data_IF_010137677107
#
_entry.id   IF_010137677107
#
_cell.length_a   1.000
_cell.length_b   1.000
_cell.length_c   1.000
_cell.angle_alpha   90.00
_cell.angle_beta   90.00
_cell.angle_gamma   90.00
#
_symmetry.space_group_name_H-M   'P 1'
#
loop_
_entity.id
_entity.type
_entity.pdbx_description
1 polymer ?
#
# COMPACT_ATOMS: atom_id res chain seq x y z
N UNK A 1 -13.19 -15.74 9.21
CA UNK A 1 -13.87 -14.51 9.35
C UNK A 1 -12.77 -13.56 9.94
N UNK A 2 -12.53 -12.60 8.77
CA UNK A 2 -11.56 -11.39 9.42
C UNK A 2 -11.72 -9.93 9.47
N UNK A 3 -12.15 -10.02 10.71
CA UNK A 3 -12.56 -8.75 11.24
C UNK A 3 -11.10 -7.12 10.62
N UNK A 4 -10.85 -6.40 10.57
CA UNK A 4 -9.94 -5.12 10.36
C UNK A 4 -10.29 -4.62 11.84
N UNK A 5 -10.34 -5.05 12.84
CA UNK A 5 -10.85 -4.30 13.95
C UNK A 5 -9.56 -3.58 14.70
N UNK A 6 -9.02 -2.30 13.87
CA UNK A 6 -8.28 -1.71 13.92
C UNK A 6 -9.09 -0.82 15.08
N UNK A 7 -8.79 -1.12 16.18
CA UNK A 7 -9.01 0.04 17.65
C UNK A 7 -7.30 0.53 17.93
N UNK A 8 -7.00 1.39 16.93
CA UNK A 8 -6.05 2.32 17.44
C UNK A 8 -7.13 3.35 18.14
N UNK A 9 -6.73 3.61 19.10
CA UNK A 9 -7.66 4.75 20.32
C UNK A 9 -8.35 5.44 19.76
N UNK A 10 -9.34 5.52 19.04
CA UNK A 10 -10.56 6.39 18.18
C UNK A 10 -11.12 7.06 19.52
N UNK A 11 -10.11 8.01 20.10
CA UNK A 11 -10.70 9.56 20.82
C UNK A 11 -10.77 10.30 19.76
N UNK A 12 -11.16 10.04 18.35
CA UNK A 12 -11.20 11.32 17.51
C UNK A 12 -12.86 10.99 17.31
N UNK A 13 -13.63 11.15 17.93
CA UNK A 13 -15.45 11.70 17.49
C UNK A 13 -15.83 10.57 17.75
N UNK A 14 -15.66 9.95 18.67
CA UNK A 14 -16.63 9.47 19.79
C UNK A 14 -17.57 10.47 20.49
N UNK A 15 -17.87 11.33 19.48
CA UNK A 15 -18.71 11.81 20.25
C UNK A 15 -20.41 10.54 20.26
N UNK A 16 -20.57 9.84 21.19
CA UNK A 16 -21.59 9.31 21.43
C UNK A 16 -22.59 10.57 21.43
N UNK A 17 -23.27 10.90 20.40
CA UNK A 17 -24.62 11.74 20.10
C UNK A 17 -25.78 10.54 20.67
N UNK A 18 -26.23 10.32 21.74
CA UNK A 18 -27.53 9.36 22.17
C UNK A 18 -28.60 9.79 21.71
N UNK A 19 -29.13 9.67 20.64
CA UNK A 19 -30.38 9.92 20.13
C UNK A 19 -30.30 10.20 18.81
N UNK A 20 -30.70 9.23 17.58
CA UNK A 20 -31.51 9.79 16.42
C UNK A 20 -30.19 10.49 15.60
N UNK A 21 -29.92 9.98 14.67
CA UNK A 21 -28.70 10.05 13.30
C UNK A 21 -27.72 9.40 13.21
N UNK A 22 -27.92 8.31 11.89
CA UNK A 22 -26.56 7.73 10.98
C UNK A 22 -25.83 8.89 11.08
N UNK A 23 -24.74 8.77 11.18
CA UNK A 23 -23.99 10.12 11.21
C UNK A 23 -23.76 9.44 9.43
N UNK A 24 -23.94 10.10 8.38
CA UNK A 24 -23.37 10.02 6.95
C UNK A 24 -21.97 9.73 6.65
N UNK A 25 -21.59 9.03 6.44
CA UNK A 25 -19.42 8.95 6.02
C UNK A 25 -19.55 9.67 4.87
N UNK A 26 -17.99 10.54 5.08
CA UNK A 26 -17.62 11.50 4.10
C UNK A 26 -16.51 10.73 3.54
N UNK A 27 -16.27 10.09 2.38
CA UNK A 27 -15.75 9.64 1.58
C UNK A 27 -14.75 10.25 0.70
N UNK A 28 -13.77 9.92 0.25
CA UNK A 28 -12.85 10.70 -0.89
C UNK A 28 -13.01 10.19 -2.04
N UNK A 29 -13.33 10.28 -3.42
CA UNK A 29 -13.46 9.78 -4.36
C UNK A 29 -12.36 10.08 -5.15
N UNK A 30 -11.45 8.96 -5.49
CA UNK A 30 -10.11 9.69 -6.23
C UNK A 30 -9.97 8.43 -7.06
N UNK A 31 -10.42 8.64 -8.42
CA UNK A 31 -10.45 7.63 -9.73
C UNK A 31 -9.09 7.90 -9.91
N UNK A 32 -8.65 8.46 -10.47
CA UNK A 32 -6.87 8.72 -11.03
C UNK A 32 -7.34 8.58 -12.42
N UNK A 33 -6.18 8.22 -12.88
CA UNK A 33 -5.82 7.92 -14.50
C UNK A 33 -6.36 5.96 -15.06
N UNK A 34 -6.60 6.40 -16.08
CA UNK A 34 -6.97 5.43 -16.91
C UNK A 34 -8.10 3.90 -16.12
N UNK A 35 -7.48 2.77 -16.26
CA UNK A 35 -8.41 2.24 -15.48
C UNK A 35 -8.98 2.27 -14.49
N UNK A 36 -8.67 3.24 -13.50
CA UNK A 36 -8.99 3.83 -12.07
C UNK A 36 -10.66 4.01 -12.54
N UNK A 37 -10.63 4.89 -13.77
CA UNK A 37 -11.94 5.07 -13.51
C UNK A 37 -13.01 3.84 -13.83
N UNK A 38 -13.06 3.06 -14.54
CA UNK A 38 -13.45 2.22 -14.82
C UNK A 38 -13.36 0.95 -13.21
N UNK A 39 -13.27 0.73 -12.88
CA UNK A 39 -12.92 -0.20 -11.62
C UNK A 39 -13.56 0.39 -10.28
N UNK A 40 -13.26 1.94 -10.50
CA UNK A 40 -13.94 2.71 -9.53
C UNK A 40 -15.45 2.68 -9.36
N UNK A 41 -16.08 2.51 -10.75
CA UNK A 41 -17.26 2.44 -11.12
C UNK A 41 -17.95 1.12 -10.88
N UNK A 42 -17.43 -0.34 -10.96
CA UNK A 42 -17.50 -1.18 -10.44
C UNK A 42 -17.85 -1.58 -9.08
N UNK A 43 -16.82 -0.85 -8.16
CA UNK A 43 -16.73 -1.02 -7.32
C UNK A 43 -18.25 0.09 -6.48
N UNK A 44 -17.93 1.14 -6.99
CA UNK A 44 -19.57 2.01 -6.51
C UNK A 44 -20.94 1.40 -6.74
N UNK A 45 -20.94 0.39 -7.93
CA UNK A 45 -22.06 -0.33 -8.11
C UNK A 45 -22.43 -1.00 -6.98
N UNK A 46 -20.99 -2.10 -6.04
CA UNK A 46 -21.11 -3.09 -5.46
C UNK A 46 -21.31 -1.87 -3.86
N UNK A 47 -20.81 -1.17 -4.00
CA UNK A 47 -20.97 -0.25 -2.49
C UNK A 47 -22.90 0.46 -2.61
N UNK A 48 -23.34 0.77 -3.74
CA UNK A 48 -24.85 1.31 -3.36
C UNK A 48 -25.31 0.08 -3.73
N UNK A 49 -25.24 -1.10 -3.87
CA UNK A 49 -25.71 -2.64 -3.70
C UNK A 49 -25.91 -2.67 -1.84
N UNK A 50 -24.87 -2.45 -1.29
CA UNK A 50 -24.86 -2.90 0.30
C UNK A 50 -25.48 -1.74 1.06
N UNK A 51 -25.95 -0.99 0.26
CA UNK A 51 -26.84 0.69 1.26
C UNK A 51 -25.78 1.04 1.95
N UNK A 52 -24.87 1.93 1.64
CA UNK A 52 -23.20 2.40 2.23
C UNK A 52 -24.20 3.89 2.30
N UNK A 53 -24.63 4.23 3.52
CA UNK A 53 -24.53 5.61 3.86
C UNK A 53 -23.91 6.42 3.89
N UNK A 54 -23.43 7.10 3.00
CA UNK A 54 -22.20 7.93 2.37
C UNK A 54 -22.25 8.86 1.15
N UNK A 55 -21.50 10.15 2.08
CA UNK A 55 -21.26 10.82 0.61
C UNK A 55 -19.93 10.87 0.24
N UNK A 56 -19.85 10.43 -1.49
CA UNK A 56 -18.73 10.20 -2.45
C UNK A 56 -18.14 11.50 -2.44
N UNK A 57 -17.33 12.55 -2.49
CA UNK A 57 -16.83 13.42 -2.76
C UNK A 57 -15.69 13.34 -3.42
N UNK A 58 -15.74 13.68 -5.17
CA UNK A 58 -14.29 13.47 -6.02
C UNK A 58 -13.45 14.83 -5.54
N UNK A 59 -11.89 13.64 -5.82
CA UNK A 59 -11.00 14.52 -5.61
C UNK A 59 -10.32 14.22 -6.93
N UNK A 60 -9.31 15.49 -7.40
CA UNK A 60 -8.96 15.63 -8.55
C UNK A 60 -7.60 15.07 -7.97
N UNK A 61 -6.71 14.12 -8.77
CA UNK A 61 -5.63 13.07 -8.49
C UNK A 61 -5.22 12.89 -10.07
N UNK A 62 -3.74 12.42 -10.08
CA UNK A 62 -2.75 11.60 -10.93
C UNK A 62 -2.51 12.66 -12.25
N UNK A 63 -2.26 11.64 -13.69
CA UNK A 63 -1.56 12.26 -14.80
C UNK A 63 -1.87 13.50 -15.33
N UNK A 64 -3.16 13.31 -15.39
CA UNK A 64 -4.01 14.96 -15.86
C UNK A 64 -3.29 15.88 -15.24
N UNK A 65 -4.12 15.90 -13.93
CA UNK A 65 -3.56 17.66 -13.06
C UNK A 65 -2.64 17.71 -13.20
N UNK A 66 -1.03 16.68 -13.45
CA UNK A 66 0.34 16.65 -13.98
C UNK A 66 0.37 17.48 -14.87
N UNK A 67 0.08 16.77 -15.76
CA UNK A 67 0.07 17.47 -17.47
C UNK A 67 -0.46 19.30 -17.70
N UNK A 68 -1.49 19.70 -16.91
CA UNK A 68 -2.20 20.68 -16.93
C UNK A 68 -1.82 21.67 -15.60
N UNK A 69 -1.57 21.39 -14.13
CA UNK A 69 -1.18 21.63 -13.49
C UNK A 69 0.34 21.92 -12.98
N UNK A 70 1.13 21.12 -13.19
CA UNK A 70 2.50 20.70 -12.83
C UNK A 70 2.17 19.73 -11.17
N UNK A 71 1.22 19.72 -10.87
CA UNK A 71 1.05 18.70 -9.75
C UNK A 71 -0.23 17.56 -9.88
N UNK A 72 0.71 16.50 -9.49
CA UNK A 72 0.03 14.82 -9.37
C UNK A 72 -1.17 14.73 -7.90
N UNK A 73 -1.01 15.49 -7.14
CA UNK A 73 -2.05 15.81 -6.05
C UNK A 73 -2.34 17.17 -5.71
N UNK A 74 -2.51 17.89 -6.37
CA UNK A 74 -3.77 19.57 -6.04
C UNK A 74 -4.09 19.75 -4.18
N UNK A 75 -3.43 20.70 -3.95
CA UNK A 75 -3.32 21.16 -2.91
C UNK A 75 -5.25 21.17 -2.35
N UNK A 76 -6.58 21.31 -3.30
CA UNK A 76 -7.74 21.31 -3.06
C UNK A 76 -7.94 19.65 -2.59
N UNK A 77 -7.50 18.84 -3.25
CA UNK A 77 -7.29 17.01 -3.01
C UNK A 77 -6.60 16.72 -1.44
N UNK A 78 -5.76 17.48 -1.09
CA UNK A 78 -4.85 17.27 0.52
C UNK A 78 -5.93 18.42 1.16
N UNK A 79 -6.74 19.28 1.02
CA UNK A 79 -7.47 19.49 1.80
C UNK A 79 -9.15 18.74 2.53
N UNK A 80 -9.44 18.35 0.70
CA UNK A 80 -10.54 16.96 0.95
C UNK A 80 -9.93 16.47 2.10
N UNK A 81 -9.18 15.84 1.84
CA UNK A 81 -8.39 14.20 2.57
C UNK A 81 -8.33 14.58 4.42
N UNK A 82 -8.08 15.56 4.48
CA UNK A 82 -8.30 16.36 5.89
C UNK A 82 -9.69 16.11 6.34
N UNK A 83 -10.68 15.82 5.52
CA UNK A 83 -12.00 16.30 6.46
C UNK A 83 -12.81 14.97 5.38
N UNK A 84 -12.22 13.87 5.89
CA UNK A 84 -13.15 12.72 5.02
C UNK A 84 -12.42 11.60 6.15
N UNK A 85 -13.71 10.41 6.52
CA UNK A 85 -13.73 9.31 7.49
C UNK A 85 -12.70 8.53 6.52
N UNK A 86 -12.65 8.51 5.38
CA UNK A 86 -12.08 7.38 4.12
C UNK A 86 -12.10 8.04 3.32
N UNK A 87 -10.68 7.49 1.97
CA UNK A 87 -10.76 7.83 0.84
C UNK A 87 -10.84 6.56 0.39
N UNK A 88 -11.24 6.52 -1.00
CA UNK A 88 -10.87 5.17 -2.15
C UNK A 88 -10.32 5.87 -3.01
N UNK A 89 -9.52 4.98 -3.95
CA UNK A 89 -8.18 5.64 -4.82
C UNK A 89 -8.88 4.69 -5.78
N UNK A 90 -8.65 4.69 -7.07
CA UNK A 90 -8.33 3.58 -8.45
C UNK A 90 -6.89 3.47 -8.53
N UNK A 91 -6.04 4.10 -9.76
CA UNK A 91 -5.52 4.22 -9.95
C UNK A 91 -4.09 5.11 -10.82
N UNK A 92 -2.90 4.98 -10.70
CA UNK A 92 -2.30 6.40 -11.27
C UNK A 92 -1.42 5.45 -11.92
N UNK A 93 -1.14 6.55 -13.02
CA UNK A 93 0.02 6.91 -13.90
C UNK A 93 1.79 7.13 -13.40
N UNK A 94 2.91 6.55 -13.40
CA UNK A 94 3.90 6.84 -13.39
C UNK A 94 4.65 6.81 -14.44
N UNK A 95 5.89 8.08 -14.41
CA UNK A 95 6.52 7.72 -15.87
C UNK A 95 8.10 8.40 -15.51
N UNK A 96 9.02 8.28 -15.74
CA UNK A 96 10.20 8.55 -15.48
C UNK A 96 10.29 10.48 -16.07
N UNK A 97 11.10 11.06 -15.25
CA UNK A 97 11.30 12.26 -15.22
C UNK A 97 11.30 13.15 -16.58
N UNK A 98 12.35 12.85 -17.39
CA UNK A 98 12.14 13.51 -18.55
C UNK A 98 10.75 13.53 -19.47
N UNK A 99 10.33 12.34 -19.17
CA UNK A 99 8.75 11.69 -19.65
C UNK A 99 7.85 12.83 -19.33
N UNK A 100 7.70 12.92 -18.04
CA UNK A 100 6.73 13.52 -17.06
C UNK A 100 7.22 15.00 -17.13
N UNK A 101 8.03 15.74 -17.91
CA UNK A 101 8.39 16.93 -17.99
C UNK A 101 7.64 17.55 -19.85
N UNK A 102 8.19 16.60 -20.33
CA UNK A 102 7.41 16.08 -22.11
C UNK A 102 6.31 16.64 -21.96
N UNK A 103 5.26 15.91 -21.07
CA UNK A 103 3.84 16.02 -21.22
C UNK A 103 3.33 17.19 -20.50
N UNK A 104 3.68 17.93 -19.57
CA UNK A 104 3.30 19.39 -19.09
C UNK A 104 2.79 20.23 -20.19
N UNK A 105 1.87 21.03 -19.94
CA UNK A 105 1.46 22.07 -21.05
C UNK A 105 2.45 22.64 -21.23
N UNK A 106 2.58 23.64 -22.26
CA UNK A 106 3.62 24.42 -23.21
C UNK A 106 4.56 25.36 -21.81
N UNK A 107 3.58 26.18 -20.73
CA UNK A 107 3.52 27.44 -19.80
C UNK A 107 4.38 26.80 -18.86
N UNK A 108 4.31 25.28 -18.46
CA UNK A 108 4.64 24.61 -17.06
C UNK A 108 6.20 24.33 -17.73
N UNK A 109 6.43 23.47 -18.62
CA UNK A 109 7.76 22.85 -19.12
C UNK A 109 8.99 24.25 -18.95
N UNK A 110 10.38 23.29 -17.95
CA UNK A 110 11.36 24.24 -17.95
C UNK A 110 11.25 25.18 -16.53
N UNK A 111 10.15 25.16 -15.96
CA UNK A 111 9.82 25.37 -14.59
C UNK A 111 11.02 24.58 -13.79
N UNK A 112 11.43 23.62 -13.72
CA UNK A 112 11.94 22.68 -13.01
C UNK A 112 10.64 22.29 -11.94
N UNK A 113 9.97 21.95 -12.61
CA UNK A 113 8.60 21.03 -11.72
C UNK A 113 9.48 19.37 -11.75
N UNK A 114 9.15 18.79 -10.80
CA UNK A 114 9.24 17.48 -10.52
C UNK A 114 8.18 16.30 -10.03
N UNK A 115 7.61 15.52 -10.94
CA UNK A 115 6.47 14.33 -10.88
C UNK A 115 7.23 13.57 -9.50
N UNK A 116 6.33 13.31 -8.72
CA UNK A 116 6.39 12.87 -6.93
C UNK A 116 4.81 12.18 -7.52
N UNK A 117 4.94 10.95 -7.32
CA UNK A 117 3.41 10.20 -6.79
C UNK A 117 2.50 10.25 -6.18
N UNK A 118 1.41 10.95 -6.43
CA UNK A 118 0.56 11.24 -5.93
C UNK A 118 0.39 10.26 -4.21
N UNK A 119 0.43 9.13 -4.63
CA UNK A 119 -0.13 8.03 -3.41
C UNK A 119 1.42 8.20 -2.22
N UNK A 120 2.47 8.49 -2.99
CA UNK A 120 3.85 8.19 -2.20
C UNK A 120 3.79 9.28 -1.15
N UNK A 121 3.50 10.70 -1.86
CA UNK A 121 2.86 12.30 -1.02
C UNK A 121 1.47 12.00 0.33
N UNK A 122 0.47 11.22 -0.43
CA UNK A 122 -0.33 11.28 0.50
C UNK A 122 0.01 9.98 1.87
N UNK A 123 0.85 8.61 1.56
CA UNK A 123 1.72 8.39 2.87
C UNK A 123 2.48 9.51 3.57
N UNK A 124 3.41 10.40 3.16
CA UNK A 124 4.22 10.93 4.22
C UNK A 124 3.30 12.15 4.52
N UNK A 125 2.36 12.87 3.89
CA UNK A 125 1.59 13.66 4.22
C UNK A 125 0.72 13.63 5.49
N UNK A 126 0.21 12.53 5.45
CA UNK A 126 -0.89 12.18 6.14
C UNK A 126 -0.65 11.05 7.30
N UNK A 127 0.71 10.48 7.07
CA UNK A 127 1.58 9.83 7.93
C UNK A 127 0.80 8.31 7.94
N UNK A 128 0.33 7.96 6.63
CA UNK A 128 -0.12 6.09 6.59
C UNK A 128 0.66 5.20 6.50
N UNK A 129 1.49 4.84 8.14
CA UNK A 129 2.80 4.05 7.96
C UNK A 129 2.54 2.54 7.53
N UNK A 130 1.43 2.26 7.85
CA UNK A 130 0.81 1.06 7.29
C UNK A 130 0.23 1.04 5.87
N UNK A 131 0.85 0.34 4.90
CA UNK A 131 0.46 -0.88 3.93
C UNK A 131 0.11 -2.04 3.96
N UNK A 132 -1.20 -1.94 4.62
CA UNK A 132 -1.82 -3.30 4.68
C UNK A 132 -2.44 -4.40 3.27
N UNK A 133 -1.93 -5.35 2.85
CA UNK A 133 -1.91 -6.10 1.82
C UNK A 133 -2.40 -7.43 2.05
N UNK A 134 -3.83 -7.86 2.46
CA UNK A 134 -4.24 -9.32 2.30
C UNK A 134 -4.07 -9.92 1.11
N UNK A 135 -3.97 -11.42 1.17
CA UNK A 135 -3.15 -12.02 -0.27
C UNK A 135 -4.32 -13.39 0.11
N UNK A 136 -5.68 -13.59 -0.28
CA UNK A 136 -6.11 -14.60 -0.12
C UNK A 136 -6.19 -15.73 -1.17
N UNK A 137 -6.75 -16.62 -1.14
CA UNK A 137 -6.54 -17.70 -2.62
C UNK A 137 -8.26 -17.76 -2.19
N UNK A 138 -9.03 -17.44 -3.14
CA UNK A 138 -10.44 -17.76 -3.24
C UNK A 138 -10.85 -18.91 -3.85
N UNK A 139 -11.35 -19.88 -3.16
CA UNK A 139 -12.00 -21.59 -3.80
C UNK A 139 -12.54 -21.17 -5.13
N UNK A 140 -11.82 -22.15 -6.43
CA UNK A 140 -12.63 -21.68 -7.38
C UNK A 140 -11.64 -21.02 -9.01
N UNK A 141 -10.85 -20.55 -7.95
CA UNK A 141 -10.09 -18.66 -8.78
C UNK A 141 -8.78 -20.14 -9.30
N UNK A 142 -8.72 -20.04 -10.66
CA UNK A 142 -8.21 -21.16 -11.50
C UNK A 142 -6.53 -20.33 -11.32
N UNK A 143 -6.77 -19.41 -11.30
CA UNK A 143 -5.02 -18.35 -11.05
C UNK A 143 -4.32 -19.00 -9.58
N UNK A 144 -5.54 -19.32 -8.28
CA UNK A 144 -4.44 -19.67 -6.75
C UNK A 144 -3.27 -20.96 -7.87
N UNK A 145 -2.04 -20.07 -6.99
CA UNK A 145 -1.04 -20.76 -7.09
C UNK A 145 -1.17 -22.30 -6.44
N UNK A 146 -1.65 -22.14 -5.16
CA UNK A 146 -2.14 -23.01 -4.33
C UNK A 146 -3.21 -22.95 -3.57
N UNK A 147 -3.86 -23.99 -2.92
CA UNK A 147 -5.32 -23.79 -2.40
C UNK A 147 -5.34 -23.08 -0.86
N UNK A 148 -6.03 -22.60 -0.01
CA UNK A 148 -5.55 -22.60 0.92
C UNK A 148 -4.95 -21.22 1.43
N UNK A 149 -4.17 -20.82 0.44
CA UNK A 149 -3.15 -19.19 0.97
C UNK A 149 -4.44 -18.60 1.58
N UNK A 150 -3.26 -18.04 2.72
CA UNK A 150 -4.28 -16.68 3.40
C UNK A 150 -2.97 -16.06 3.97
N UNK A 151 -2.55 -15.00 3.47
CA UNK A 151 -1.26 -14.18 3.74
C UNK A 151 -2.08 -12.75 3.97
N UNK A 152 -0.80 -12.45 5.11
CA UNK A 152 -1.25 -10.23 5.13
C UNK A 152 -0.14 -10.09 4.97
N UNK A 153 0.27 -9.16 4.23
CA UNK A 153 1.60 -8.40 4.37
C UNK A 153 1.43 -7.10 4.69
N UNK A 154 2.23 -6.78 5.95
CA UNK A 154 2.36 -5.35 6.70
C UNK A 154 3.53 -4.42 6.23
N UNK A 155 3.61 -3.64 5.16
CA UNK A 155 4.61 -2.99 4.54
C UNK A 155 4.97 -1.66 5.61
N UNK A 156 5.79 -1.27 5.81
CA UNK A 156 6.12 0.16 6.67
C UNK A 156 5.90 0.82 5.23
N UNK A 157 4.94 2.11 5.41
CA UNK A 157 4.79 3.15 4.11
C UNK A 157 5.49 4.22 4.32
N UNK A 158 6.20 4.93 4.99
CA UNK A 158 6.98 6.30 4.79
C UNK A 158 8.16 6.29 5.25
N UNK A 159 9.24 5.57 5.21
CA UNK A 159 10.76 5.40 5.43
C UNK A 159 11.66 4.24 3.88
N UNK A 160 12.55 4.42 4.56
CA UNK A 160 13.40 3.19 3.62
C UNK A 160 13.87 4.39 2.44
N UNK A 161 13.96 3.56 1.26
CA UNK A 161 14.04 3.80 -0.02
C UNK A 161 12.75 5.23 -0.40
N UNK A 162 11.98 4.45 -0.17
CA UNK A 162 10.65 5.96 -0.21
C UNK A 162 10.93 6.80 0.31
N UNK A 163 11.80 7.70 1.14
CA UNK A 163 12.06 8.66 1.62
C UNK A 163 12.24 9.89 0.72
N UNK A 164 13.12 8.90 -0.42
CA UNK A 164 13.04 9.73 -1.70
C UNK A 164 14.32 11.05 -1.72
N UNK A 165 15.35 10.45 -0.65
CA UNK A 165 16.77 10.91 -0.39
C UNK A 165 17.41 10.45 -1.03
N UNK A 166 17.88 10.94 -2.38
CA UNK A 166 19.00 10.71 -3.65
C UNK A 166 19.58 11.38 -4.18
N UNK A 167 20.77 11.38 -4.76
CA UNK A 167 21.64 12.32 -4.95
C UNK A 167 22.56 11.75 -6.54
N UNK A 168 22.07 12.68 -7.40
CA UNK A 168 22.81 12.43 -9.17
C UNK A 168 22.59 13.65 -9.57
N UNK A 169 23.65 14.23 -10.24
CA UNK A 169 25.19 14.11 -9.86
C UNK A 169 25.22 14.05 -7.78
N UNK A 170 26.35 13.26 -7.54
CA UNK A 170 26.62 13.41 -5.76
C UNK A 170 27.33 14.39 -6.01
N UNK A 171 27.04 15.34 -4.47
CA UNK A 171 27.16 16.82 -4.08
C UNK A 171 28.91 16.21 -3.60
N UNK A 172 29.56 17.15 -3.77
CA UNK A 172 31.01 17.13 -3.57
C UNK A 172 31.41 16.72 -2.23
N UNK A 173 30.64 17.52 -1.14
CA UNK A 173 30.51 17.39 0.17
C UNK A 173 29.85 15.67 0.87
N UNK A 174 29.09 15.48 -0.16
CA UNK A 174 29.28 14.03 0.06
C UNK A 174 29.68 13.34 0.32
N UNK A 175 30.21 13.36 -1.25
CA UNK A 175 31.64 12.29 -1.19
C UNK A 175 32.96 12.69 -0.48
N UNK A 176 33.42 13.54 -0.11
CA UNK A 176 34.27 13.87 1.17
C UNK A 176 33.58 13.38 2.72
N UNK A 177 32.18 13.33 2.59
CA UNK A 177 31.74 12.40 3.93
C UNK A 177 31.69 11.35 3.79
N UNK A 178 31.80 10.68 3.01
CA UNK A 178 31.65 8.85 2.50
C UNK A 178 33.34 8.43 2.94
N UNK A 179 33.78 9.19 1.72
CA UNK A 179 35.68 8.82 1.37
C UNK A 179 35.85 9.08 3.32
N UNK A 180 35.56 9.84 3.85
CA UNK A 180 36.11 10.41 5.48
C UNK A 180 35.78 8.90 6.19
N UNK A 181 34.19 8.79 6.49
CA UNK A 181 33.56 8.06 7.05
C UNK A 181 33.67 6.40 6.97
N UNK A 182 33.77 6.32 5.42
CA UNK A 182 34.08 4.85 4.76
C UNK A 182 34.85 4.69 3.82
N UNK A 183 35.35 3.04 4.68
CA UNK A 183 36.59 2.91 4.18
C UNK A 183 36.32 1.71 2.97
N UNK A 184 34.65 1.20 3.01
CA UNK A 184 34.12 0.78 2.16
C UNK A 184 33.62 1.65 0.47
N UNK A 185 33.64 2.69 1.29
CA UNK A 185 33.66 3.76 -0.28
C UNK A 185 35.02 3.81 -1.28
N UNK A 186 36.22 3.52 -0.77
CA UNK A 186 37.53 3.54 -1.15
C UNK A 186 37.07 3.29 -3.14
N UNK A 187 36.54 2.18 -3.46
CA UNK A 187 36.54 1.61 -4.47
C UNK A 187 36.10 2.40 -5.90
N UNK A 188 35.23 3.98 -4.99
CA UNK A 188 34.10 4.64 -5.78
C UNK A 188 34.93 6.13 -5.56
N UNK A 189 35.86 6.20 -4.58
CA UNK A 189 36.94 7.78 -4.20
C UNK A 189 37.21 8.27 -6.24
N UNK A 190 38.08 7.73 -6.52
CA UNK A 190 38.36 7.85 -7.91
C UNK A 190 37.08 8.84 -9.14
N UNK A 191 36.21 8.44 -8.66
CA UNK A 191 35.32 8.37 -10.03
C UNK A 191 34.78 9.51 -9.98
N UNK A 192 34.46 10.14 -11.03
CA UNK A 192 33.64 11.59 -11.08
C UNK A 192 31.95 11.76 -10.28
N UNK A 193 31.62 12.70 -9.80
CA UNK A 193 30.36 13.13 -9.19
C UNK A 193 29.12 12.54 -9.79
N UNK A 194 29.12 12.43 -11.26
CA UNK A 194 28.33 11.71 -12.47
C UNK A 194 28.29 10.95 -12.82
N UNK A 195 29.66 9.80 -12.35
CA UNK A 195 29.41 8.15 -12.70
C UNK A 195 29.07 7.17 -11.65
N UNK A 196 28.28 7.88 -10.71
CA UNK A 196 27.57 6.93 -9.61
C UNK A 196 26.62 8.07 -9.14
N UNK A 197 25.67 7.30 -8.31
CA UNK A 197 24.62 7.97 -7.67
C UNK A 197 24.05 7.49 -6.51
N UNK A 198 23.71 7.90 -5.54
CA UNK A 198 23.32 7.34 -4.01
C UNK A 198 22.10 7.71 -3.56
N UNK A 199 21.63 6.64 -3.21
CA UNK A 199 20.35 6.40 -2.13
C UNK A 199 20.65 6.25 -0.98
N UNK A 200 20.00 6.79 0.05
CA UNK A 200 19.73 6.58 1.36
C UNK A 200 18.53 5.72 1.55
N UNK A 201 18.59 4.71 2.33
CA UNK A 201 18.27 4.02 2.78
C UNK A 201 18.08 4.71 4.61
N UNK A 202 16.31 4.68 4.42
CA UNK A 202 16.60 5.19 6.41
C UNK A 202 15.27 5.08 6.78
N UNK A 203 15.40 4.41 8.01
CA UNK A 203 14.34 3.73 8.41
C UNK A 203 15.16 3.61 10.38
N UNK A 204 13.58 4.16 10.81
CA UNK A 204 13.91 4.35 12.37
C UNK A 204 13.24 3.61 13.55
N UNK A 205 13.54 3.86 14.46
CA UNK A 205 13.13 2.71 15.78
C UNK A 205 11.77 3.03 15.45
N UNK A 206 11.48 4.55 15.80
CA UNK A 206 9.60 4.62 15.72
C UNK A 206 9.40 3.79 14.73
N UNK A 207 9.45 4.10 13.77
CA UNK A 207 8.70 3.86 12.20
C UNK A 207 8.91 2.15 12.53
N UNK A 208 9.59 1.82 12.56
CA UNK A 208 10.32 0.18 13.23
C UNK A 208 9.02 -0.21 13.72
N UNK A 209 8.98 0.36 14.88
CA UNK A 209 8.22 -0.25 16.21
C UNK A 209 6.81 -0.29 15.77
N UNK A 210 6.60 0.81 15.29
CA UNK A 210 5.02 1.35 15.14
C UNK A 210 4.47 -0.16 14.44
N UNK A 211 5.46 -0.39 12.86
CA UNK A 211 4.42 -1.36 11.69
C UNK A 211 4.27 -2.80 12.19
N UNK A 212 5.54 -2.73 13.22
CA UNK A 212 5.89 -4.14 14.02
C UNK A 212 4.88 -4.52 14.70
N UNK A 213 4.32 -3.64 15.47
CA UNK A 213 3.33 -3.59 16.33
C UNK A 213 1.90 -3.54 16.13
N UNK A 214 1.50 -2.50 15.10
CA UNK A 214 0.79 -2.78 13.86
C UNK A 214 0.22 -4.13 13.42
N UNK A 215 1.12 -5.02 13.17
CA UNK A 215 0.86 -5.98 12.70
C UNK A 215 0.81 -7.43 14.15
N UNK A 216 1.28 -7.37 15.15
CA UNK A 216 1.19 -8.38 16.35
C UNK A 216 -0.29 -7.92 16.72
N UNK A 217 -0.70 -6.80 16.56
CA UNK A 217 -2.03 -6.15 17.35
C UNK A 217 -2.94 -6.48 16.06
N UNK A 218 -2.74 -6.88 14.73
CA UNK A 218 -3.72 -7.39 14.09
C UNK A 218 -3.74 -9.05 14.21
N UNK A 219 -2.72 -9.59 14.33
CA UNK A 219 -2.64 -11.04 14.71
C UNK A 219 -3.45 -11.71 15.94
N UNK A 220 -2.84 -10.89 16.70
CA UNK A 220 -4.11 -11.21 18.08
C UNK A 220 -5.63 -10.64 17.84
N UNK A 221 -5.92 -9.85 17.51
CA UNK A 221 -7.64 -9.50 17.28
C UNK A 221 -8.21 -10.19 15.99
N UNK A 222 -7.31 -10.71 14.84
CA UNK A 222 -8.00 -11.73 13.99
C UNK A 222 -7.85 -13.27 14.28
N UNK A 223 -7.27 -13.91 15.57
CA UNK A 223 -7.04 -15.06 15.72
C UNK A 223 -5.78 -15.51 14.84
N UNK A 224 -5.29 -14.99 14.45
CA UNK A 224 -3.69 -15.01 13.39
C UNK A 224 -2.80 -15.73 14.69
N UNK A 225 -1.43 -16.50 13.89
CA UNK A 225 -0.73 -17.08 14.91
C UNK A 225 0.49 -16.95 14.59
N UNK A 226 0.75 -16.03 13.75
CA UNK A 226 2.24 -16.16 13.49
C UNK A 226 2.56 -14.67 12.67
N UNK A 227 3.38 -13.89 13.22
CA UNK A 227 4.18 -12.38 12.64
C UNK A 227 5.59 -13.22 12.22
N UNK A 228 6.17 -12.80 10.85
CA UNK A 228 7.86 -13.44 10.47
C UNK A 228 7.81 -11.86 9.74
N UNK A 229 8.64 -11.18 10.33
CA UNK A 229 10.04 -10.31 10.09
C UNK A 229 10.53 -10.65 8.75
N UNK A 230 10.82 -9.72 7.93
CA UNK A 230 11.39 -10.09 6.30
C UNK A 230 12.18 -8.88 6.19
N UNK A 231 13.74 -9.54 6.41
CA UNK A 231 14.95 -8.03 6.81
C UNK A 231 15.85 -8.54 5.33
N UNK A 232 17.21 -8.19 5.37
CA UNK A 232 18.15 -8.49 4.66
C UNK A 232 19.67 -7.82 5.87
N UNK A 233 19.29 -8.39 6.83
CA UNK A 233 20.59 -7.51 8.13
C UNK A 233 21.70 -8.14 8.11
N UNK A 234 22.08 -9.30 7.70
CA UNK A 234 23.47 -9.90 7.34
C UNK A 234 24.00 -9.19 5.91
N UNK A 235 23.11 -8.18 4.91
CA UNK A 235 23.80 -7.53 4.30
C UNK A 235 23.80 -6.00 4.84
N UNK A 236 22.55 -5.80 5.10
CA UNK A 236 21.92 -4.30 5.25
C UNK A 236 21.82 -4.21 7.02
N UNK A 237 23.24 -4.25 7.10
CA UNK A 237 23.29 -4.10 8.85
C UNK A 237 22.63 -2.88 9.59
N UNK A 238 22.94 -2.14 9.08
CA UNK A 238 22.46 -0.43 10.07
C UNK A 238 20.85 -0.77 10.06
N UNK A 239 20.57 -0.41 8.92
CA UNK A 239 19.05 -0.22 9.11
C UNK A 239 17.69 -1.64 9.03
N UNK A 240 18.55 -2.96 8.54
CA UNK A 240 17.49 -3.41 8.52
C UNK A 240 17.86 -4.00 10.00
N UNK A 241 19.02 -4.59 10.70
CA UNK A 241 19.27 -4.57 11.99
C UNK A 241 18.72 -3.65 12.78
N UNK A 242 18.55 -2.51 12.94
CA UNK A 242 17.56 -1.65 13.82
C UNK A 242 16.42 -2.05 13.72
N UNK A 243 15.67 -2.59 12.45
CA UNK A 243 14.19 -3.14 11.82
C UNK A 243 14.07 -3.83 12.71
N UNK A 244 15.43 -5.50 12.68
CA UNK A 244 15.41 -6.43 12.84
C UNK A 244 15.53 -6.36 15.03
N UNK A 245 15.81 -5.76 15.37
CA UNK A 245 16.11 -5.61 16.45
C UNK A 245 15.02 -5.19 17.10
N UNK A 246 14.56 -4.17 16.57
CA UNK A 246 13.45 -3.38 17.11
C UNK A 246 12.03 -4.51 17.13
N UNK A 247 11.98 -5.19 16.23
CA UNK A 247 10.62 -6.01 16.09
C UNK A 247 10.89 -7.46 16.95
N UNK A 248 12.11 -8.24 17.32
CA UNK A 248 12.57 -8.91 18.61
C UNK A 248 12.29 -8.46 20.00
N UNK A 249 12.25 -7.14 20.27
CA UNK A 249 11.99 -6.34 21.52
C UNK A 249 10.10 -5.69 21.20
N UNK A 250 10.31 -5.23 20.60
CA UNK A 250 8.19 -5.68 20.25
C UNK A 250 7.59 -6.91 20.37
N UNK A 251 8.09 -8.32 19.99
CA UNK A 251 7.75 -9.79 20.28
C UNK A 251 7.74 -10.04 21.44
N UNK A 252 8.41 -9.36 22.69
CA UNK A 252 8.54 -9.50 24.18
C UNK A 252 7.44 -9.48 24.50
N UNK A 253 6.30 -8.17 23.93
CA UNK A 253 5.14 -7.90 24.48
C UNK A 253 3.70 -9.15 24.32
N UNK A 254 3.93 -9.82 23.14
CA UNK A 254 3.05 -10.60 22.32
C UNK A 254 3.69 -12.46 22.25
N UNK A 255 4.14 -12.73 23.94
CA UNK A 255 4.38 -14.20 24.33
C UNK A 255 3.44 -15.31 23.48
N UNK A 256 2.36 -14.99 22.97
CA UNK A 256 1.36 -15.68 22.31
C UNK A 256 0.78 -16.14 21.66
N UNK A 257 1.95 -15.08 20.48
CA UNK A 257 2.54 -14.96 19.09
C UNK A 257 3.64 -15.96 18.94
N UNK A 258 3.37 -16.69 17.83
CA UNK A 258 4.41 -17.40 17.05
C UNK A 258 5.43 -15.88 16.52
N UNK A 259 6.95 -15.96 16.65
CA UNK A 259 7.63 -15.07 15.88
C UNK A 259 8.73 -16.12 15.33
N UNK A 260 8.71 -15.17 13.75
CA UNK A 260 9.79 -15.77 13.33
C UNK A 260 10.44 -14.66 12.03
N UNK A 261 11.91 -15.16 11.20
CA UNK A 261 12.65 -14.42 11.01
C UNK A 261 13.25 -14.40 9.39
N UNK A 262 12.87 -13.77 8.64
CA UNK A 262 13.84 -14.36 7.11
C UNK A 262 14.29 -13.44 6.56
N UNK A 263 15.15 -13.68 5.52
CA UNK A 263 16.02 -12.75 4.93
C UNK A 263 14.81 -12.99 3.53
N UNK A 264 14.93 -11.41 3.00
CA UNK A 264 14.01 -11.36 2.22
C UNK A 264 14.51 -12.17 0.49
N UNK A 265 15.81 -12.19 -0.12
CA UNK A 265 15.64 -13.69 -0.34
C UNK A 265 15.34 -14.83 -0.50
N UNK A 266 15.23 -15.58 0.70
CA UNK A 266 15.40 -16.51 1.46
C UNK A 266 13.77 -16.92 1.06
N UNK A 267 12.80 -16.11 2.07
CA UNK A 267 11.45 -15.72 2.15
C UNK A 267 10.35 -15.57 0.86
N UNK A 268 11.41 -15.59 -0.69
CA UNK A 268 10.72 -15.30 -1.51
C UNK A 268 10.42 -16.61 -2.17
N UNK A 269 11.44 -17.49 -1.97
CA UNK A 269 11.53 -19.23 -2.66
C UNK A 269 10.95 -19.87 -1.41
N UNK A 270 10.75 -19.93 -0.59
CA UNK A 270 9.55 -20.29 0.66
C UNK A 270 8.63 -19.80 0.30
N UNK A 271 7.76 -18.66 0.01
CA UNK A 271 6.32 -18.82 0.21
C UNK A 271 6.04 -19.45 -1.37
N UNK A 272 6.80 -19.44 -1.89
CA UNK A 272 6.59 -20.21 -3.18
C UNK A 272 6.28 -21.63 -3.32
N UNK A 273 7.42 -22.77 -2.36
CA UNK A 273 7.40 -23.82 -1.70
C UNK A 273 6.57 -24.27 -0.83
N UNK A 274 6.79 -23.67 0.55
CA UNK A 274 5.19 -23.85 1.58
C UNK A 274 4.64 -22.23 2.15
N UNK A 275 3.85 -22.03 1.29
CA UNK A 275 3.00 -20.49 1.83
C UNK A 275 2.29 -20.83 3.09
N UNK A 276 1.92 -21.85 2.89
CA UNK A 276 0.78 -22.43 4.43
C UNK A 276 1.75 -21.94 5.83
N UNK A 277 3.14 -22.15 5.66
CA UNK A 277 3.88 -22.23 6.89
C UNK A 277 3.62 -20.90 7.39
N UNK A 278 3.18 -19.47 6.78
CA UNK A 278 3.60 -18.09 6.75
C UNK A 278 1.96 -17.65 6.65
N UNK A 279 1.76 -16.60 7.94
CA UNK A 279 0.60 -16.12 7.97
C UNK A 279 0.35 -14.52 8.06
N UNK A 280 1.12 -13.63 8.82
CA UNK A 280 1.31 -12.24 8.77
C UNK A 280 2.68 -12.12 8.89
N UNK A 281 3.03 -11.48 7.06
CA UNK A 281 4.66 -10.65 7.33
C UNK A 281 4.50 -8.98 7.09
N UNK A 282 5.50 -8.52 8.06
CA UNK A 282 6.14 -7.67 8.68
C UNK A 282 7.59 -7.03 7.67
N UNK A 283 7.74 -6.18 6.87
CA UNK A 283 8.92 -5.46 6.03
C UNK A 283 8.64 -4.24 5.90
N UNK A 284 10.33 -3.67 5.93
CA UNK A 284 10.35 -2.06 5.29
C UNK A 284 10.02 -2.19 4.21
N UNK A 285 9.81 -1.22 4.02
CA UNK A 285 9.22 -0.36 2.70
C UNK A 285 9.04 -1.11 1.60
N UNK A 286 10.63 -0.92 1.03
CA UNK A 286 10.91 -1.99 -0.81
C UNK A 286 10.59 -3.54 -0.40
N UNK A 287 10.44 -3.61 0.42
CA UNK A 287 10.79 -5.12 0.83
C UNK A 287 9.41 -5.43 0.43
N UNK A 288 8.54 -5.18 1.70
CA UNK A 288 7.08 -5.14 1.72
C UNK A 288 6.28 -4.88 0.29
N UNK A 289 6.84 -4.12 -0.66
CA UNK A 289 6.44 -4.09 -1.86
C UNK A 289 6.57 -5.12 -2.93
N UNK A 290 7.99 -5.39 -3.04
CA UNK A 290 7.96 -6.85 -3.90
C UNK A 290 7.79 -8.11 -3.10
N UNK A 291 7.76 -8.25 -1.92
CA UNK A 291 7.38 -9.56 -1.03
C UNK A 291 5.41 -9.48 -1.23
N UNK A 292 5.07 -8.32 -1.08
CA UNK A 292 3.44 -8.78 -1.86
C UNK A 292 3.03 -8.64 -2.57
N UNK A 293 3.74 -8.05 -4.00
CA UNK A 293 3.39 -8.05 -5.32
C UNK A 293 3.61 -10.26 -5.47
N UNK A 294 4.40 -10.68 -5.02
CA UNK A 294 4.70 -12.23 -4.89
C UNK A 294 3.11 -12.69 -4.70
N UNK A 295 2.88 -12.46 -3.37
CA UNK A 295 1.60 -12.88 -2.66
C UNK A 295 0.20 -12.32 -3.28
N UNK A 296 0.43 -11.51 -3.91
CA UNK A 296 -0.60 -11.27 -4.64
C UNK A 296 -0.57 -11.75 -5.93
N UNK A 297 -0.07 -12.37 -6.79
CA UNK A 297 0.45 -13.34 -8.03
C UNK A 297 0.19 -15.01 -7.27
N UNK A 298 0.28 -15.13 -6.24
CA UNK A 298 0.00 -16.21 -5.82
C UNK A 298 -1.40 -16.75 -5.50
N UNK A 299 -2.54 -15.72 -5.57
CA UNK A 299 -3.66 -15.50 -5.13
C UNK A 299 -4.53 -15.16 -6.33
N UNK A 300 -4.07 -14.57 -7.51
CA UNK A 300 -5.14 -14.51 -8.95
C UNK A 300 -4.14 -13.44 -9.24
N UNK A 301 -2.93 -12.32 -8.68
CA UNK A 301 -2.18 -11.33 -9.68
C UNK A 301 -2.65 -10.45 -9.38
N UNK A 302 -2.70 -9.69 -9.53
CA UNK A 302 -2.81 -7.57 -9.56
C UNK A 302 -4.33 -7.49 -9.07
N UNK A 303 -5.73 -8.46 -10.44
CA UNK A 303 -6.71 -7.93 -10.36
C UNK A 303 -7.47 -8.64 -8.71
N UNK A 304 -6.68 -8.74 -8.14
CA UNK A 304 -7.34 -9.57 -6.23
C UNK A 304 -6.03 -8.78 -5.50
N UNK A 305 -5.45 -8.14 -6.47
CA UNK A 305 -4.31 -7.55 -4.93
C UNK A 305 -4.96 -6.10 -4.66
N UNK A 306 -5.43 -5.96 -3.09
CA UNK A 306 -5.87 -4.91 -3.11
C UNK A 306 -4.98 -4.17 -1.76
N UNK A 307 -5.23 -2.87 -1.19
CA UNK A 307 -4.48 -2.49 -0.24
C UNK A 307 -5.36 -1.59 0.57
N UNK A 308 -4.81 -1.46 2.06
CA UNK A 308 -5.36 -0.09 2.72
C UNK A 308 -3.90 0.42 3.12
N UNK A 309 -4.14 1.92 3.00
CA UNK A 309 -2.79 2.88 3.44
C UNK A 309 -3.08 3.59 4.67
N UNK A 310 -3.11 3.09 6.06
CA UNK A 310 -3.46 3.37 7.08
C UNK A 310 -2.92 4.12 8.19
N UNK A 311 -3.19 5.33 8.25
CA UNK A 311 -2.58 5.92 9.39
C UNK A 311 -3.50 6.11 10.91
N UNK A 312 -2.70 7.14 11.90
CA UNK A 312 -4.03 7.21 12.82
C UNK A 312 -5.71 8.05 12.80
N UNK A 313 -5.44 8.87 12.18
CA UNK A 313 -6.62 9.54 10.84
C UNK A 313 -7.48 9.68 10.19
N UNK A 314 -6.05 8.95 9.16
CA UNK A 314 -7.11 8.34 7.46
C UNK A 314 -6.61 7.57 6.85
N UNK A 315 -7.66 7.13 6.56
CA UNK A 315 -7.28 5.84 5.58
C UNK A 315 -7.46 6.18 4.06
N UNK A 316 -6.47 5.54 3.24
CA UNK A 316 -7.03 5.22 2.00
C UNK A 316 -6.55 3.86 1.08
N UNK A 317 -7.75 3.86 0.31
CA UNK A 317 -7.95 2.31 0.14
C UNK A 317 -7.64 2.31 -1.68
N UNK A 318 -6.86 1.13 -1.81
CA UNK A 318 -6.43 1.00 -3.56
C UNK A 318 -6.51 -0.34 -4.10
N UNK A 319 -6.63 -0.35 -5.11
CA UNK A 319 -6.21 -1.82 -5.61
C UNK A 319 -4.64 -1.42 -6.00
N UNK A 320 -3.65 -2.76 -5.99
CA UNK A 320 -2.16 -2.84 -5.87
C UNK A 320 -1.76 -2.37 -7.41
N UNK A 321 -2.48 -2.97 -8.41
CA UNK A 321 -2.40 -2.36 -9.81
C UNK A 321 -2.34 -1.09 -10.24
N UNK A 322 -1.46 -0.61 -11.58
CA UNK A 322 -1.39 0.73 -12.00
C UNK A 322 -2.49 1.02 -13.26
N UNK A 323 -2.25 2.38 -13.53
CA UNK A 323 -3.30 2.87 -14.51
C UNK A 323 -3.92 2.08 -15.89
N UNK A 324 -2.99 1.01 -16.32
CA UNK A 324 -3.30 0.81 -17.97
C UNK A 324 -3.79 1.55 -18.61
N UNK A 325 -3.31 2.42 -19.13
CA UNK A 325 -3.92 3.07 -19.62
C UNK A 325 -4.67 2.56 -21.34
N UNK A 326 -3.88 1.65 -21.50
CA UNK A 326 -4.50 1.17 -23.28
C UNK A 326 -5.85 0.51 -22.97
N UNK A 327 -6.19 0.18 -22.01
CA UNK A 327 -7.59 -0.59 -21.52
C UNK A 327 -8.65 0.80 -20.93
N UNK A 328 -8.68 1.73 -20.59
CA UNK A 328 -8.78 2.97 -20.09
C UNK A 328 -10.50 2.94 -21.51
N UNK A 329 -11.77 2.67 -20.39
CA UNK A 329 -12.85 2.74 -21.05
C UNK A 329 -13.39 1.51 -22.10
N UNK A 330 -12.87 0.36 -21.67
CA UNK A 330 -12.56 -0.86 -22.35
C UNK A 330 -13.74 -1.74 -21.24
N UNK A 331 -13.82 -1.03 -20.05
CA UNK A 331 -14.71 -2.23 -18.81
C UNK A 331 -14.24 -3.85 -19.06
N UNK A 332 -13.09 -4.15 -19.21
CA UNK A 332 -12.30 -5.32 -19.38
C UNK A 332 -11.46 -5.81 -18.46
N UNK A 333 -11.07 -4.66 -17.63
CA UNK A 333 -9.92 -5.00 -16.46
C UNK A 333 -10.78 -5.93 -15.44
N UNK A 334 -10.27 -6.52 -14.61
CA UNK A 334 -10.62 -7.40 -12.93
C UNK A 334 -11.30 -6.03 -12.12
N UNK A 335 -12.49 -6.07 -11.15
CA UNK A 335 -12.57 -4.42 -10.80
C UNK A 335 -12.39 -5.50 -9.22
N UNK A 336 -12.09 -6.38 -8.90
CA UNK A 336 -12.07 -7.24 -7.13
C UNK A 336 -10.92 -6.46 -6.98
N UNK A 337 -9.98 -6.52 -7.31
CA UNK A 337 -8.81 -5.71 -6.16
C UNK A 337 -9.49 -4.34 -5.59
N UNK A 338 -10.11 -3.40 -6.53
CA UNK A 338 -10.86 -2.34 -6.13
C UNK A 338 -12.28 -2.43 -5.51
N UNK A 339 -12.94 -3.70 -5.82
CA UNK A 339 -14.38 -4.24 -4.82
C UNK A 339 -13.55 -4.48 -3.23
N UNK A 340 -12.67 -5.22 -3.39
CA UNK A 340 -11.79 -5.69 -2.30
C UNK A 340 -11.23 -4.71 -0.98
N UNK A 341 -10.65 -3.49 -2.10
CA UNK A 341 -9.97 -2.19 -1.02
C UNK A 341 -11.74 -1.70 -0.81
N UNK A 342 -12.07 -1.39 -1.52
CA UNK A 342 -13.97 -1.10 -0.57
C UNK A 342 -14.02 -1.72 0.11
N UNK A 343 -14.15 -2.63 0.10
CA UNK A 343 -14.34 -3.82 1.43
C UNK A 343 -13.33 -3.80 2.67
N UNK A 344 -12.24 -3.44 2.27
CA UNK A 344 -11.56 -3.30 3.52
C UNK A 344 -11.48 -0.94 3.79
N UNK A 345 -12.23 -0.78 3.33
CA UNK A 345 -12.87 0.53 3.73
C UNK A 345 -13.69 0.58 4.52
N UNK A 346 -14.86 -0.48 4.25
CA UNK A 346 -16.25 -0.97 4.89
C UNK A 346 -15.59 -1.18 6.40
N UNK A 347 -14.51 -2.03 6.59
CA UNK A 347 -14.14 -2.88 7.74
C UNK A 347 -13.57 -1.33 8.53
N UNK A 348 -12.58 -0.46 8.25
CA UNK A 348 -12.24 0.82 8.54
C UNK A 348 -13.14 1.55 9.35
N UNK A 349 -14.68 1.48 8.59
CA UNK A 349 -15.79 2.63 8.72
C UNK A 349 -16.29 1.86 9.72
N UNK A 350 -16.11 0.77 10.16
CA UNK A 350 -16.94 -0.75 11.18
C UNK A 350 -17.98 -0.81 10.68
N UNK A 351 -18.60 -1.30 9.19
CA UNK A 351 -19.29 -1.35 8.73
C UNK A 351 -19.19 -3.07 8.59
N UNK A 352 -18.70 -3.85 9.18
CA UNK A 352 -18.27 -5.04 9.21
C UNK A 352 -19.00 -6.25 8.55
N UNK A 353 -20.43 -5.66 8.71
CA UNK A 353 -21.75 -6.58 8.08
C UNK A 353 -21.78 -6.70 6.73
N UNK A 354 -21.58 -5.29 6.33
CA UNK A 354 -21.37 -4.89 4.70
C UNK A 354 -20.39 -5.35 4.01
N UNK A 355 -19.00 -5.45 4.69
CA UNK A 355 -17.96 -5.79 4.51
C UNK A 355 -17.79 -7.42 4.10
N UNK A 356 -18.44 -8.07 4.98
CA UNK A 356 -18.71 -9.49 4.92
C UNK A 356 -19.52 -10.21 3.80
N UNK A 357 -20.63 -9.23 3.49
CA UNK A 357 -21.62 -8.87 2.28
C UNK A 357 -20.75 -9.03 0.58
N UNK A 358 -19.66 -8.26 0.95
CA UNK A 358 -18.89 -7.93 -0.20
C UNK A 358 -18.21 -9.02 -0.72
N UNK A 359 -17.73 -9.94 0.61
CA UNK A 359 -16.42 -11.00 0.80
C UNK A 359 -17.02 -12.22 0.25
N UNK A 360 -18.01 -12.05 0.86
CA UNK A 360 -19.09 -13.32 0.66
C UNK A 360 -19.47 -13.45 -1.12
N UNK A 361 -19.72 -12.40 -1.31
CA UNK A 361 -20.48 -12.06 -2.77
C UNK A 361 -19.26 -12.36 -4.01
N UNK A 362 -18.16 -11.51 -3.61
CA UNK A 362 -16.62 -12.02 -4.50
C UNK A 362 -16.22 -13.24 -4.24
N UNK A 363 -16.30 -14.48 -3.03
CA UNK A 363 -15.97 -15.36 -3.18
C UNK A 363 -17.00 -16.36 -3.88
N UNK A 364 -18.07 -16.16 -3.94
CA UNK A 364 -19.32 -16.67 -4.78
C UNK A 364 -18.95 -16.52 -6.01
N UNK A 365 -18.76 -15.36 -6.70
CA UNK A 365 -19.06 -14.78 -8.13
C UNK A 365 -17.59 -15.84 -8.67
N UNK A 366 -16.41 -15.70 -7.94
CA UNK A 366 -15.19 -16.82 -8.40
C UNK A 366 -16.01 -18.42 -8.39
N UNK A 367 -16.69 -19.20 -7.08
CA UNK A 367 -17.01 -20.00 -6.76
C UNK A 367 -17.61 -20.71 -8.20
N UNK A 368 -18.24 -20.17 -8.70
CA UNK A 368 -19.44 -20.39 -9.81
C UNK A 368 -18.90 -20.03 -11.32
N UNK A 369 -17.67 -19.41 -11.35
CA UNK A 369 -17.28 -19.26 -12.66
C UNK A 369 -17.58 -18.76 -13.39
N UNK A 370 -19.02 -18.47 -13.64
CA UNK A 370 -20.03 -18.11 -14.66
C UNK A 370 -19.18 -16.85 -15.11
N UNK A 371 -18.86 -15.61 -14.89
CA UNK A 371 -18.61 -14.86 -15.56
C UNK A 371 -16.99 -14.28 -14.77
N UNK A 372 -15.88 -14.25 -15.85
CA UNK A 372 -14.47 -14.07 -15.60
C UNK A 372 -14.08 -13.09 -16.40
N UNK A 373 -13.51 -12.31 -16.01
CA UNK A 373 -12.60 -11.05 -16.91
C UNK A 373 -11.25 -12.17 -17.30
N UNK A 374 -10.97 -11.53 -18.13
CA UNK A 374 -10.13 -11.89 -19.52
C UNK A 374 -8.41 -12.26 -18.84
N UNK A 375 -8.21 -11.62 -17.84
CA UNK A 375 -6.99 -12.28 -16.63
C UNK A 375 -7.24 -13.54 -15.93
N UNK A 376 -8.72 -14.37 -15.94
CA UNK A 376 -8.84 -15.14 -14.76
C UNK A 376 -9.28 -16.45 -16.08
N UNK A 377 -9.03 -16.24 -17.13
CA UNK A 377 -8.97 -17.48 -18.41
C UNK A 377 -10.74 -17.61 -19.20
#
# INVERSE_FOLDING_TARGET
MYFLNFEFSNNLGKEKMDGQGKKKYRIAWLPGDGIGKDVMEAAKIVLDKVNLDAEFIHGDIGWEFWCKEGDALPQRTIELLKNVDAALFGAITSKPVKAAEAELVPELRGKGLVYRSPIVRMRQLFDLYICLRPCKAYPGNPLNYKEGIDLVVFRENTEDLYSGVEFYPVPEELKLVLNKLSKNFEPFSNLNLDEYAVSCKINTRKGSERIVRAAFEFVRKNNRKKVTIVHKANVVRATDGLFLETAREVAKDYPEIQFDEANVDAIMMWLLKNPHNYDVLVAPNLYGDIVSDLCAQMVGGLGFGCSGNIGEKLAVFEPTHGSAPKYAGMYKVNPIATILAAKMMLEWLGENEKAQAIENAVAEVIREGKVRTYDMG
#
